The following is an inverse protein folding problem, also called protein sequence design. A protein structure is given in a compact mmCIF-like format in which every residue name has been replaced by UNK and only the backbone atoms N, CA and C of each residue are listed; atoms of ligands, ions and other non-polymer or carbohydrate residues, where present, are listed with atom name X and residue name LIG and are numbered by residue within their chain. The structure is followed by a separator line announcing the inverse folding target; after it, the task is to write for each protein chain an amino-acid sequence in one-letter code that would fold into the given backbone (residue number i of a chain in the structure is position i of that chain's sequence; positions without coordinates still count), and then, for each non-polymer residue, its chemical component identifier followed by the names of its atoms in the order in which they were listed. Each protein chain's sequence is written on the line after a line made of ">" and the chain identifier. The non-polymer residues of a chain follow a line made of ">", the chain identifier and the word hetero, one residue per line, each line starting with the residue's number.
data_IF_545342107579
#
_entry.id   IF_545342107579
#
_cell.length_a   1.000
_cell.length_b   1.000
_cell.length_c   1.000
_cell.angle_alpha   90.00
_cell.angle_beta   90.00
_cell.angle_gamma   90.00
#
_symmetry.space_group_name_H-M   'P 1'
#
loop_
_entity.id
_entity.type
_entity.pdbx_description
1 polymer ?
#
# COMPACT_ATOMS: atom_id res chain seq x y z
N UNK A 1 -11.56 56.66 -45.37
CA UNK A 1 -11.13 55.57 -45.80
C UNK A 1 -10.30 54.71 -45.23
N UNK A 2 -10.67 54.01 -43.91
CA UNK A 2 -9.63 53.07 -43.32
C UNK A 2 -8.96 52.01 -43.63
N UNK A 3 -8.03 51.90 -44.33
CA UNK A 3 -7.31 50.65 -44.86
C UNK A 3 -6.76 49.88 -43.70
N UNK A 4 -7.57 48.99 -43.42
CA UNK A 4 -6.55 47.79 -42.54
C UNK A 4 -5.80 47.29 -43.14
N UNK A 5 -4.57 47.37 -42.75
CA UNK A 5 -3.02 46.80 -43.55
C UNK A 5 -2.75 45.70 -42.46
N UNK A 6 -2.87 44.70 -42.97
CA UNK A 6 -2.25 43.61 -42.33
C UNK A 6 -1.24 42.44 -43.00
N UNK A 7 0.03 42.82 -42.91
CA UNK A 7 0.86 42.21 -43.20
C UNK A 7 0.86 40.75 -42.29
N UNK A 8 1.21 39.49 -42.33
CA UNK A 8 1.29 38.15 -41.67
C UNK A 8 0.07 37.09 -41.87
N UNK A 9 -0.54 37.29 -42.72
CA UNK A 9 -1.36 36.08 -43.29
C UNK A 9 -1.22 34.88 -43.27
N UNK A 10 -0.21 35.01 -43.97
CA UNK A 10 1.27 33.10 -43.93
C UNK A 10 0.93 32.73 -42.90
N UNK A 11 1.95 33.25 -41.63
CA UNK A 11 2.26 32.04 -40.73
C UNK A 11 1.05 31.95 -39.96
N UNK A 12 0.25 33.05 -40.11
CA UNK A 12 -0.34 32.89 -38.13
C UNK A 12 -1.65 31.59 -38.63
N UNK A 13 -1.80 31.68 -39.96
CA UNK A 13 -2.78 30.52 -40.56
C UNK A 13 -2.39 29.21 -41.49
N UNK A 14 -1.17 29.21 -41.35
CA UNK A 14 -0.60 27.76 -41.84
C UNK A 14 -0.92 26.86 -40.95
N UNK A 15 -1.15 26.30 -39.72
CA UNK A 15 -1.92 25.58 -39.10
C UNK A 15 -3.74 25.13 -39.78
N UNK A 16 -4.25 25.70 -40.50
CA UNK A 16 -5.56 25.18 -40.70
C UNK A 16 -5.69 24.83 -42.22
N UNK A 17 -4.19 24.48 -42.88
CA UNK A 17 -3.97 23.88 -44.00
C UNK A 17 -3.58 22.78 -43.52
N UNK A 18 -3.91 21.72 -44.90
CA UNK A 18 -3.18 20.57 -44.92
C UNK A 18 -1.63 20.21 -44.90
N UNK A 19 -1.08 19.23 -44.58
CA UNK A 19 0.99 19.38 -44.14
C UNK A 19 1.38 19.87 -45.50
N UNK A 20 0.55 19.01 -46.72
CA UNK A 20 0.77 18.79 -48.08
C UNK A 20 1.26 20.62 -48.69
N UNK A 21 0.14 21.33 -48.28
CA UNK A 21 0.11 22.86 -49.11
C UNK A 21 1.10 23.41 -48.25
N UNK A 22 0.79 23.30 -47.00
CA UNK A 22 2.22 23.87 -45.88
C UNK A 22 3.41 24.24 -46.69
N UNK A 23 4.14 23.29 -47.69
CA UNK A 23 5.19 23.16 -48.21
C UNK A 23 5.61 24.16 -49.29
N UNK A 24 4.54 24.85 -49.61
CA UNK A 24 4.59 26.06 -50.78
C UNK A 24 5.21 27.35 -50.51
N UNK A 25 4.76 28.01 -51.72
CA UNK A 25 5.74 29.54 -51.65
C UNK A 25 4.17 29.94 -50.74
N UNK A 26 4.56 31.10 -49.91
CA UNK A 26 3.83 31.40 -49.03
C UNK A 26 2.61 32.46 -49.49
N UNK A 27 3.11 33.25 -50.57
CA UNK A 27 1.88 33.42 -51.80
C UNK A 27 0.62 32.49 -52.13
N UNK A 28 1.07 31.19 -52.54
CA UNK A 28 0.34 29.82 -52.58
C UNK A 28 -0.12 29.68 -52.03
N UNK A 29 0.32 29.24 -50.04
CA UNK A 29 -0.62 28.69 -49.31
C UNK A 29 -1.34 30.30 -48.85
N UNK A 30 -0.92 31.13 -49.06
CA UNK A 30 -2.07 31.95 -48.78
C UNK A 30 -3.43 32.37 -49.72
N UNK A 31 -3.27 32.15 -51.19
CA UNK A 31 -4.47 31.97 -52.24
C UNK A 31 -4.96 30.94 -51.74
N UNK A 32 -4.28 29.37 -51.15
CA UNK A 32 -5.21 28.44 -50.89
C UNK A 32 -5.97 28.79 -49.63
N UNK A 33 -5.44 29.39 -48.71
CA UNK A 33 -6.34 29.59 -47.65
C UNK A 33 -7.38 30.18 -48.02
N UNK A 34 -7.15 31.33 -48.56
CA UNK A 34 -8.30 31.99 -49.14
C UNK A 34 -9.92 31.33 -50.25
N UNK A 35 -9.02 30.45 -50.78
CA UNK A 35 -10.12 29.60 -51.65
C UNK A 35 -10.23 28.85 -50.74
N UNK A 36 -10.30 28.36 -49.41
CA UNK A 36 -10.69 27.16 -48.56
C UNK A 36 -11.48 27.74 -47.61
N UNK A 37 -11.71 29.58 -47.79
CA UNK A 37 -12.68 30.05 -47.32
C UNK A 37 -13.86 30.29 -47.78
N UNK A 38 -13.65 30.46 -48.93
CA UNK A 38 -14.87 30.77 -50.31
C UNK A 38 -14.64 32.06 -50.32
N UNK A 39 -13.22 33.07 -49.73
CA UNK A 39 -13.84 34.20 -50.47
C UNK A 39 -13.28 34.51 -51.30
N UNK A 40 -14.24 35.00 -52.24
CA UNK A 40 -14.04 35.37 -53.95
C UNK A 40 -13.22 36.41 -54.70
N UNK A 41 -12.09 36.32 -55.61
CA UNK A 41 -11.11 37.02 -55.71
C UNK A 41 -11.30 38.47 -55.65
N UNK A 42 -12.40 39.64 -55.83
CA UNK A 42 -12.98 40.35 -55.93
C UNK A 42 -12.73 41.05 -54.03
N UNK A 43 -12.68 40.29 -53.48
CA UNK A 43 -12.85 40.40 -51.86
C UNK A 43 -11.81 40.81 -51.38
N UNK A 44 -10.56 40.42 -51.89
CA UNK A 44 -9.30 40.94 -51.53
C UNK A 44 -8.26 41.49 -52.60
N UNK A 45 -7.34 41.57 -52.19
CA UNK A 45 -6.12 41.97 -53.16
C UNK A 45 -4.66 41.69 -52.62
N UNK A 46 -3.89 41.00 -53.59
CA UNK A 46 -2.34 40.18 -52.84
C UNK A 46 -1.53 41.70 -53.04
N UNK A 47 -0.38 42.09 -52.50
CA UNK A 47 0.37 42.76 -52.45
C UNK A 47 1.21 42.25 -51.93
N UNK A 48 2.95 42.63 -52.27
CA UNK A 48 4.16 41.54 -52.29
C UNK A 48 4.44 41.37 -50.82
N UNK A 49 3.64 42.20 -49.84
CA UNK A 49 4.19 42.18 -48.28
C UNK A 49 2.85 41.83 -47.45
N UNK A 50 1.55 41.82 -48.21
CA UNK A 50 0.16 42.20 -47.30
C UNK A 50 -1.11 41.87 -47.99
N UNK A 51 -1.78 40.85 -47.66
CA UNK A 51 -3.08 40.75 -48.17
C UNK A 51 -4.18 42.09 -47.37
N UNK A 52 -4.57 42.64 -48.53
CA UNK A 52 -6.19 42.87 -48.51
C UNK A 52 -7.20 42.72 -48.29
N UNK A 53 -7.90 43.48 -47.50
CA UNK A 53 -9.63 42.24 -47.88
C UNK A 53 -10.97 43.73 -48.06
N UNK A 54 -11.39 43.17 -48.01
CA UNK A 54 -12.92 44.36 -47.93
C UNK A 54 -13.49 44.07 -46.70
N UNK A 55 -14.39 44.83 -46.10
CA UNK A 55 -14.87 45.01 -44.72
C UNK A 55 -15.46 43.55 -44.38
N UNK A 56 -15.33 43.41 -43.24
CA UNK A 56 -16.10 42.07 -42.77
C UNK A 56 -15.86 41.11 -43.52
N UNK A 57 -14.87 40.55 -43.92
CA UNK A 57 -14.49 38.87 -44.50
C UNK A 57 -13.52 38.59 -43.58
N UNK A 58 -12.94 39.60 -42.97
CA UNK A 58 -11.80 39.31 -41.94
C UNK A 58 -12.00 38.79 -40.80
N UNK A 59 -13.13 39.11 -40.04
CA UNK A 59 -13.82 38.42 -39.03
C UNK A 59 -14.02 37.63 -39.00
N UNK A 60 -14.98 36.61 -39.62
CA UNK A 60 -15.12 34.99 -40.54
C UNK A 60 -13.67 34.47 -40.31
N UNK A 61 -12.38 35.01 -40.39
CA UNK A 61 -11.13 34.43 -40.66
C UNK A 61 -10.72 34.30 -39.27
N UNK A 62 -10.76 35.20 -38.41
CA UNK A 62 -9.95 35.32 -37.08
C UNK A 62 -11.29 34.37 -35.81
N UNK A 63 -12.88 34.45 -36.35
CA UNK A 63 -13.27 33.95 -35.74
C UNK A 63 -13.38 32.02 -35.83
N UNK A 64 -12.65 31.82 -37.04
CA UNK A 64 -12.71 30.10 -37.50
C UNK A 64 -11.01 29.87 -37.08
N UNK A 65 -10.12 30.54 -36.89
CA UNK A 65 -8.68 30.79 -36.07
C UNK A 65 -9.29 30.44 -35.01
N UNK A 66 -9.49 31.53 -34.04
CA UNK A 66 -9.27 31.36 -32.70
C UNK A 66 -10.63 30.20 -32.21
N UNK A 67 -11.43 29.26 -33.19
CA UNK A 67 -12.03 28.47 -32.92
C UNK A 67 -11.48 26.96 -33.00
N UNK A 68 -10.41 27.10 -33.75
CA UNK A 68 -9.42 26.06 -33.73
C UNK A 68 -8.88 26.00 -32.96
N UNK A 69 -8.08 27.10 -32.19
CA UNK A 69 -6.88 27.24 -31.62
C UNK A 69 -7.56 26.79 -30.34
N UNK A 70 -8.91 27.46 -29.93
CA UNK A 70 -9.28 26.85 -28.75
C UNK A 70 -9.55 25.14 -28.83
N UNK A 71 -10.26 24.68 -29.53
CA UNK A 71 -10.18 23.23 -29.83
C UNK A 71 -8.50 22.53 -29.41
N UNK A 72 -8.03 23.08 -29.76
CA UNK A 72 -6.58 22.74 -29.94
C UNK A 72 -6.21 22.68 -28.40
N UNK A 73 -6.33 23.80 -28.12
CA UNK A 73 -5.70 23.82 -26.30
C UNK A 73 -6.43 23.26 -25.56
N UNK A 74 -7.67 22.67 -25.78
CA UNK A 74 -9.06 21.61 -25.10
C UNK A 74 -8.61 20.07 -25.04
N UNK A 75 -8.03 20.15 -26.20
CA UNK A 75 -7.01 18.59 -26.47
C UNK A 75 -5.72 18.23 -25.52
N UNK A 76 -5.50 19.45 -25.59
CA UNK A 76 -3.85 19.17 -24.89
C UNK A 76 -4.11 19.59 -23.71
N UNK A 77 -4.98 20.48 -22.83
CA UNK A 77 -5.06 20.72 -21.55
C UNK A 77 -5.93 18.82 -21.38
N UNK A 78 -6.89 18.41 -21.98
CA UNK A 78 -7.37 17.24 -21.55
C UNK A 78 -6.16 16.18 -21.49
N UNK A 79 -5.33 15.81 -22.81
CA UNK A 79 -4.39 15.17 -22.63
C UNK A 79 -3.38 15.28 -21.13
N UNK A 80 -2.61 16.51 -21.30
CA UNK A 80 -1.82 16.54 -20.01
C UNK A 80 -2.20 16.51 -18.76
N UNK A 81 -3.79 16.79 -18.30
CA UNK A 81 -4.62 15.82 -17.30
C UNK A 81 -4.44 14.83 -17.17
N UNK A 82 -5.00 14.14 -18.54
CA UNK A 82 -5.03 12.28 -18.48
C UNK A 82 -3.64 11.92 -18.31
N UNK A 83 -2.80 12.26 -18.47
CA UNK A 83 -1.31 11.89 -18.30
C UNK A 83 -0.69 12.07 -16.67
N UNK A 84 -1.22 13.33 -16.31
CA UNK A 84 -0.99 13.45 -14.92
C UNK A 84 -1.81 12.76 -13.84
N UNK A 85 -2.57 12.38 -14.12
CA UNK A 85 -4.02 11.80 -13.16
C UNK A 85 -3.04 10.08 -13.32
N UNK A 86 -2.94 9.59 -14.35
CA UNK A 86 -2.10 8.55 -15.20
C UNK A 86 -1.08 8.09 -13.99
N UNK A 87 0.12 9.29 -14.16
CA UNK A 87 1.29 9.02 -13.53
C UNK A 87 1.26 9.25 -11.78
N UNK A 88 0.25 10.11 -11.15
CA UNK A 88 -0.63 10.21 -9.87
C UNK A 88 -1.57 8.81 -9.66
N UNK A 89 -1.65 8.16 -10.12
CA UNK A 89 -2.47 6.54 -10.09
C UNK A 89 -1.16 5.65 -9.62
N UNK A 90 -0.26 5.61 -10.95
CA UNK A 90 0.62 4.52 -10.78
C UNK A 90 1.90 5.03 -9.51
N UNK A 91 2.02 5.97 -8.96
CA UNK A 91 2.66 6.17 -7.93
C UNK A 91 2.16 5.95 -6.51
N UNK A 92 0.50 6.95 -6.44
CA UNK A 92 -0.24 6.06 -5.46
C UNK A 92 -0.11 4.25 -5.07
N UNK A 93 -0.34 3.69 -6.19
CA UNK A 93 -0.20 2.31 -6.28
C UNK A 93 0.61 1.76 -5.55
N UNK A 94 2.21 2.10 -6.28
CA UNK A 94 3.52 1.96 -5.51
C UNK A 94 3.56 2.34 -4.21
N UNK A 95 2.73 3.77 -3.45
CA UNK A 95 3.22 4.05 -2.42
C UNK A 95 2.95 2.76 -1.47
N UNK A 96 0.85 2.75 -2.14
CA UNK A 96 0.05 1.55 -0.71
C UNK A 96 0.42 0.17 -0.80
N UNK A 97 1.53 -0.15 -1.89
CA UNK A 97 2.37 -1.45 -2.21
C UNK A 97 3.23 -1.72 -0.57
N UNK A 98 4.06 -0.31 -1.11
CA UNK A 98 5.23 -0.35 0.21
C UNK A 98 4.84 -0.09 1.52
N UNK A 99 3.51 0.83 1.50
CA UNK A 99 3.06 0.52 2.88
C UNK A 99 2.27 0.00 3.41
N UNK A 100 1.63 -1.04 2.65
CA UNK A 100 1.55 -2.19 3.19
C UNK A 100 2.18 -3.41 4.10
N UNK A 101 2.95 -3.43 3.15
CA UNK A 101 4.87 -4.46 3.29
C UNK A 101 4.96 -4.08 4.63
N UNK A 102 5.79 -2.80 4.71
CA UNK A 102 5.76 -1.93 6.13
C UNK A 102 5.11 -2.51 7.04
N UNK A 103 3.84 -2.09 7.12
CA UNK A 103 2.84 -2.49 8.24
C UNK A 103 3.13 -4.21 8.45
N UNK A 104 2.99 -5.09 7.59
CA UNK A 104 2.66 -6.28 7.32
C UNK A 104 4.07 -6.90 8.30
N UNK A 105 5.24 -5.92 7.83
CA UNK A 105 6.35 -6.55 7.84
C UNK A 105 7.06 -6.52 9.70
N UNK A 106 6.45 -4.82 9.80
CA UNK A 106 6.23 -4.53 11.30
C UNK A 106 5.68 -5.72 12.13
N UNK A 107 4.04 -5.78 11.89
CA UNK A 107 3.28 -6.86 12.46
C UNK A 107 3.59 -7.88 12.78
N UNK A 108 4.74 -8.91 11.83
CA UNK A 108 5.05 -10.19 11.85
C UNK A 108 6.32 -10.21 12.87
N UNK A 109 7.48 -9.17 12.78
CA UNK A 109 8.24 -8.94 13.42
C UNK A 109 7.64 -8.76 15.14
N UNK A 110 6.99 -8.11 15.47
CA UNK A 110 6.14 -7.94 16.39
C UNK A 110 5.65 -9.00 17.36
N UNK A 111 5.10 -9.87 16.21
CA UNK A 111 4.55 -11.39 16.54
C UNK A 111 4.93 -12.27 16.88
N UNK A 112 6.77 -12.02 16.43
CA UNK A 112 7.78 -13.15 16.44
C UNK A 112 7.89 -13.02 17.64
N UNK A 113 8.29 -11.59 18.19
CA UNK A 113 9.00 -11.29 19.62
C UNK A 113 7.55 -11.74 20.77
N UNK A 114 6.51 -11.28 20.63
CA UNK A 114 5.53 -11.92 21.44
C UNK A 114 5.32 -13.40 21.63
N UNK A 115 5.58 -14.24 20.87
CA UNK A 115 5.84 -15.40 20.42
C UNK A 115 6.62 -16.38 21.46
N UNK A 116 7.84 -15.85 21.12
CA UNK A 116 9.06 -15.97 22.08
C UNK A 116 8.96 -15.90 23.78
N UNK A 117 8.92 -14.43 23.78
CA UNK A 117 8.50 -14.34 25.49
C UNK A 117 7.15 -15.04 25.50
N UNK A 118 6.26 -15.16 25.24
CA UNK A 118 4.66 -16.34 25.34
C UNK A 118 5.16 -17.82 25.86
N UNK A 119 6.49 -18.36 24.71
CA UNK A 119 7.03 -19.77 25.00
C UNK A 119 7.87 -19.74 26.08
N UNK A 120 9.01 -18.61 26.27
CA UNK A 120 9.53 -18.77 27.40
C UNK A 120 8.75 -18.47 29.02
N UNK A 121 7.72 -17.79 28.65
CA UNK A 121 6.94 -17.55 30.14
C UNK A 121 6.43 -18.68 30.31
N UNK A 122 5.94 -19.36 29.40
CA UNK A 122 4.97 -21.17 29.53
C UNK A 122 5.77 -21.89 30.16
N UNK A 123 6.69 -22.03 29.88
CA UNK A 123 7.86 -23.08 30.04
C UNK A 123 8.40 -22.60 31.58
N UNK A 124 8.75 -20.74 31.85
CA UNK A 124 9.34 -21.24 33.61
C UNK A 124 8.27 -21.22 34.11
N UNK A 125 6.49 -20.88 33.53
CA UNK A 125 5.64 -21.15 34.79
C UNK A 125 5.52 -22.78 34.78
N UNK A 126 5.57 -23.86 33.95
CA UNK A 126 5.36 -24.65 33.95
C UNK A 126 6.23 -25.72 34.51
N UNK A 127 8.03 -25.27 34.60
CA UNK A 127 8.81 -25.84 35.92
C UNK A 127 8.52 -25.16 37.00
N UNK A 128 8.31 -23.84 37.32
CA UNK A 128 7.82 -24.05 38.72
C UNK A 128 6.55 -24.90 39.32
N UNK A 129 5.77 -24.44 38.43
CA UNK A 129 4.61 -25.82 38.54
C UNK A 129 4.89 -26.83 39.10
N UNK A 130 5.73 -27.63 37.98
CA UNK A 130 6.38 -28.95 38.58
C UNK A 130 7.48 -28.97 40.05
N UNK A 131 7.84 -28.22 40.07
CA UNK A 131 9.02 -27.94 41.06
C UNK A 131 8.42 -27.91 42.53
N UNK A 132 7.39 -27.12 42.42
CA UNK A 132 6.21 -26.54 43.38
C UNK A 132 5.52 -28.09 44.11
N UNK A 133 5.09 -28.31 42.82
CA UNK A 133 4.19 -29.83 43.11
C UNK A 133 4.77 -31.49 43.50
N UNK A 134 6.47 -31.18 42.77
CA UNK A 134 7.09 -32.08 43.43
C UNK A 134 7.41 -31.87 45.35
N UNK A 135 8.00 -30.87 45.34
CA UNK A 135 8.25 -30.40 46.61
C UNK A 135 7.26 -30.64 47.89
N UNK A 136 5.90 -30.29 47.37
CA UNK A 136 4.74 -30.80 47.99
C UNK A 136 4.65 -31.86 48.44
N UNK A 137 4.56 -32.58 47.47
CA UNK A 137 4.62 -34.49 47.44
C UNK A 137 5.60 -35.29 48.42
N UNK A 138 7.07 -34.52 47.77
CA UNK A 138 8.56 -35.13 48.69
C UNK A 138 8.25 -34.44 50.33
N UNK A 139 7.46 -33.55 50.88
CA UNK A 139 7.57 -32.98 52.33
C UNK A 139 6.23 -34.46 53.03
N UNK A 140 5.14 -34.42 51.97
CA UNK A 140 3.97 -35.24 52.56
C UNK A 140 4.63 -36.94 52.61
N UNK A 141 5.21 -37.18 51.45
CA UNK A 141 5.82 -38.17 51.76
C UNK A 141 6.95 -38.73 52.65
N UNK A 142 7.57 -37.55 52.81
CA UNK A 142 9.14 -37.82 54.18
C UNK A 142 7.92 -37.84 55.29
N UNK A 143 7.03 -37.07 55.79
CA UNK A 143 6.36 -37.02 56.68
C UNK A 143 5.39 -38.20 56.84
N UNK A 144 5.02 -38.59 56.15
CA UNK A 144 4.26 -40.24 55.85
C UNK A 144 5.06 -41.36 56.55
N UNK A 145 6.84 -41.34 55.88
CA UNK A 145 7.63 -42.33 56.08
C UNK A 145 7.75 -42.48 57.65
N UNK A 146 8.39 -40.94 58.37
CA UNK A 146 8.81 -40.95 59.46
C UNK A 146 7.60 -41.17 60.62
N UNK A 147 6.60 -40.82 60.19
CA UNK A 147 5.17 -41.48 60.92
C UNK A 147 4.73 -43.21 61.42
N UNK A 148 5.60 -43.61 59.84
CA UNK A 148 4.80 -44.87 59.87
C UNK A 148 6.43 -45.71 60.30
N UNK A 149 7.68 -44.93 61.14
CA UNK A 149 8.58 -45.55 61.23
C UNK A 149 8.39 -45.68 62.45
N UNK A 150 7.68 -44.84 63.30
CA UNK A 150 7.34 -44.47 64.30
C UNK A 150 6.55 -45.70 65.40
N UNK A 151 5.15 -45.67 64.18
CA UNK A 151 4.51 -46.53 63.80
C UNK A 151 4.42 -48.08 64.43
N UNK A 152 5.77 -48.41 63.13
CA UNK A 152 6.45 -50.02 62.82
C UNK A 152 7.19 -50.44 64.29
N UNK A 153 8.15 -49.08 64.57
CA UNK A 153 9.04 -49.26 66.32
C UNK A 153 7.78 -49.32 67.08
N UNK A 154 6.80 -48.67 67.35
CA UNK A 154 5.83 -48.65 68.52
C UNK A 154 4.96 -50.07 68.75
N UNK A 155 4.61 -50.58 66.95
CA UNK A 155 4.33 -51.95 67.60
C UNK A 155 5.03 -52.95 67.88
N UNK A 156 6.23 -53.64 67.14
CA UNK A 156 7.14 -54.09 68.08
C UNK A 156 7.82 -54.47 69.18
N UNK A 157 7.92 -53.03 69.96
CA UNK A 157 7.43 -52.89 71.68
C UNK A 157 6.55 -52.79 72.18
N UNK A 158 5.34 -53.35 71.95
CA UNK A 158 3.98 -53.78 72.36
C UNK A 158 4.32 -54.85 71.93
N UNK A 159 4.05 -55.71 70.76
CA UNK A 159 4.47 -57.56 70.48
C UNK A 159 5.30 -58.06 71.52
N UNK A 160 6.75 -57.25 71.53
CA UNK A 160 7.58 -57.82 72.11
C UNK A 160 7.31 -58.05 73.68
N UNK A 161 6.54 -56.99 74.55
CA UNK A 161 6.27 -56.79 75.60
C UNK A 161 5.25 -58.34 75.92
N UNK A 162 4.20 -58.58 74.94
CA UNK A 162 3.68 -59.74 74.84
C UNK A 162 4.35 -61.16 74.38
N UNK A 163 5.37 -61.08 73.78
CA UNK A 163 5.97 -61.86 74.34
C UNK A 163 6.11 -62.43 75.20
N UNK A 164 6.98 -61.86 75.82
CA UNK A 164 7.55 -62.19 77.58
C UNK A 164 6.51 -62.96 78.11
N UNK A 165 5.15 -62.49 77.63
CA UNK A 165 3.86 -63.50 78.97
C UNK A 165 3.80 -64.77 77.99
N UNK A 166 4.13 -64.88 76.40
CA UNK A 166 3.72 -66.03 75.70
C UNK A 166 4.84 -67.48 76.56
N UNK A 167 6.28 -66.82 76.72
CA UNK A 167 7.09 -67.98 77.06
C UNK A 167 6.77 -68.45 78.47
N UNK A 168 6.23 -67.98 79.28
CA UNK A 168 6.27 -68.10 80.47
C UNK A 168 5.26 -68.89 80.64
N UNK A 169 4.35 -69.33 79.38
CA UNK A 169 2.80 -70.51 79.39
C UNK A 169 3.51 -71.69 79.02
N UNK A 170 4.16 -71.83 78.75
CA UNK A 170 4.64 -73.17 78.22
C UNK A 170 5.71 -73.85 78.33
N UNK A 171 5.64 -74.70 79.65
CA UNK A 171 6.46 -75.35 80.71
C UNK A 171 6.61 -76.21 81.70
N UNK A 172 5.75 -77.36 81.50
CA UNK A 172 5.38 -78.45 82.78
C UNK A 172 4.73 -78.16 83.39
N UNK A 173 3.12 -78.62 82.64
CA UNK A 173 2.93 -80.16 83.29
C UNK A 173 2.95 -81.35 83.22
N UNK A 174 3.71 -82.39 83.83
CA UNK A 174 3.99 -83.97 84.31
C UNK A 174 5.01 -83.95 85.01
N UNK A 175 3.50 -84.44 86.17
CA UNK A 175 3.75 -85.81 86.72
C UNK A 175 2.27 -85.50 87.56
#
# INVERSE_FOLDING_TARGET
>A
MSSNQNAYASIGYKFLLLEHVALQDPLSVSVAILHQFDILPDMYQIGYTKLFFRTGQIGKLEDTRNRTLNDILRVQSCFRGHKARQYLKELKRGIFTLQSYVRGEKTRKEFVVLLQRHRAAVFIQKQIKSKVSKKRFEDIHGATVVLQAVIRWWLVRRCSGDITLLQFGSGKSNE
#
